data_IF_051396174591
#
_entry.id   IF_051396174591
#
_cell.length_a   1.000
_cell.length_b   1.000
_cell.length_c   1.000
_cell.angle_alpha   90.00
_cell.angle_beta   90.00
_cell.angle_gamma   90.00
#
_symmetry.space_group_name_H-M   'P 1'
#
loop_
_entity.id
_entity.type
_entity.pdbx_description
1 polymer ?
#
# COMPACT_ATOMS: atom_id res chain seq x y z
N UNK A 1 -4.33 2.53 -26.92
CA UNK A 1 -4.50 1.53 -26.31
C UNK A 1 -2.21 1.72 -26.20
N UNK A 2 -1.54 1.71 -26.99
CA UNK A 2 -0.43 0.97 -26.84
C UNK A 2 0.06 2.90 -25.97
N UNK A 3 -0.84 4.00 -26.98
CA UNK A 3 -0.29 5.94 -26.64
C UNK A 3 -0.55 5.46 -25.05
N UNK A 4 -1.54 5.21 -24.51
CA UNK A 4 -1.54 5.14 -23.08
C UNK A 4 -0.87 4.32 -22.01
N UNK A 5 -0.01 3.49 -22.34
CA UNK A 5 0.80 2.78 -21.78
C UNK A 5 2.04 3.86 -21.75
N UNK A 6 2.53 4.25 -22.82
CA UNK A 6 3.26 5.47 -22.98
C UNK A 6 3.48 6.85 -21.76
N UNK A 7 2.36 6.91 -21.58
CA UNK A 7 1.95 7.64 -20.06
C UNK A 7 2.57 6.97 -18.70
N UNK A 8 2.43 6.36 -18.49
CA UNK A 8 2.56 5.82 -17.43
C UNK A 8 4.47 5.41 -17.29
N UNK A 9 4.68 6.17 -16.22
CA UNK A 9 6.23 5.72 -15.58
C UNK A 9 6.40 3.95 -15.11
N UNK A 10 7.22 3.42 -16.26
CA UNK A 10 7.61 1.80 -15.76
C UNK A 10 7.79 1.24 -14.55
N UNK A 11 7.70 2.26 -13.33
CA UNK A 11 8.64 2.00 -12.00
C UNK A 11 7.06 2.15 -11.16
N UNK A 12 6.27 2.87 -11.61
CA UNK A 12 4.92 3.06 -10.76
C UNK A 12 4.18 1.96 -11.25
N UNK A 13 3.79 1.33 -12.29
CA UNK A 13 3.26 0.31 -12.56
C UNK A 13 4.02 -0.86 -11.82
N UNK A 14 5.19 -1.50 -11.90
CA UNK A 14 5.63 -2.55 -11.59
C UNK A 14 4.93 -2.21 -10.26
N UNK A 15 5.22 -1.09 -9.60
CA UNK A 15 4.99 -1.26 -7.91
C UNK A 15 3.53 -1.53 -7.79
N UNK A 16 2.80 -1.14 -8.64
CA UNK A 16 1.25 -1.78 -8.57
C UNK A 16 0.71 -3.00 -8.53
N UNK A 17 1.94 -3.46 -9.59
CA UNK A 17 1.76 -5.25 -9.76
C UNK A 17 2.05 -5.96 -8.80
N UNK A 18 3.30 -5.22 -8.42
CA UNK A 18 3.63 -6.11 -6.75
C UNK A 18 2.97 -6.10 -5.64
N UNK A 19 2.15 -4.45 -5.64
CA UNK A 19 1.27 -4.47 -4.35
C UNK A 19 0.45 -5.65 -4.28
N UNK A 20 -0.38 -5.73 -6.05
CA UNK A 20 -1.47 -6.35 -6.03
C UNK A 20 -1.18 -8.03 -6.02
N UNK A 21 -0.03 -8.26 -6.79
CA UNK A 21 0.58 -10.04 -6.27
C UNK A 21 0.58 -10.17 -4.88
N UNK A 22 1.51 -9.09 -4.00
CA UNK A 22 1.53 -9.18 -2.56
C UNK A 22 -0.09 -9.17 -2.15
N UNK A 23 -1.01 -8.69 -2.61
CA UNK A 23 -2.24 -8.49 -1.45
C UNK A 23 -2.76 -9.82 -1.49
N UNK A 24 -2.52 -10.85 -2.08
CA UNK A 24 -2.93 -12.60 -2.09
C UNK A 24 -2.54 -13.26 -1.11
N UNK A 25 -1.29 -13.32 -0.76
CA UNK A 25 -1.02 -13.60 0.75
C UNK A 25 -1.38 -13.05 1.62
N UNK A 26 -0.99 -11.75 1.50
CA UNK A 26 -1.98 -10.82 2.72
C UNK A 26 -3.03 -10.81 3.27
N UNK A 27 -4.33 -11.32 1.71
CA UNK A 27 -5.03 -12.03 2.16
C UNK A 27 -5.70 -13.09 2.82
N UNK A 28 -5.20 -14.40 2.47
CA UNK A 28 -4.99 -15.15 2.63
C UNK A 28 -4.29 -15.72 3.91
N UNK A 29 -3.52 -14.94 4.78
CA UNK A 29 -2.79 -14.93 5.84
C UNK A 29 -3.50 -13.86 6.98
N UNK A 30 -4.47 -13.51 6.61
CA UNK A 30 -5.08 -12.49 7.53
C UNK A 30 -5.72 -13.08 8.92
N UNK A 31 -4.95 -12.95 9.84
CA UNK A 31 -5.21 -13.58 11.40
C UNK A 31 -5.68 -11.73 12.40
N UNK A 32 -6.40 -12.44 13.51
CA UNK A 32 -6.81 -11.38 14.20
C UNK A 32 -5.55 -10.40 14.85
N UNK A 33 -4.11 -11.03 14.69
CA UNK A 33 -3.21 -10.52 15.04
C UNK A 33 -2.62 -9.73 13.93
N UNK A 34 -3.11 -9.61 12.75
CA UNK A 34 -2.21 -9.03 11.63
C UNK A 34 -2.98 -8.22 11.14
N UNK A 35 -4.05 -7.74 12.11
CA UNK A 35 -5.56 -7.13 11.26
C UNK A 35 -4.42 -5.53 10.80
N UNK A 36 -3.77 -4.90 11.64
CA UNK A 36 -3.13 -3.68 11.59
C UNK A 36 -1.86 -3.81 10.05
N UNK A 37 -1.31 -4.37 10.10
CA UNK A 37 -0.17 -5.26 8.81
C UNK A 37 -1.27 -5.04 7.69
N UNK A 38 -2.51 -6.15 7.78
CA UNK A 38 -3.37 -6.26 6.32
C UNK A 38 -4.31 -4.71 5.98
N UNK A 39 -4.79 -3.96 7.03
CA UNK A 39 -4.68 -2.69 7.11
C UNK A 39 -4.19 -1.29 6.24
N UNK A 40 -2.79 -1.74 6.74
CA UNK A 40 -0.93 -1.05 6.16
C UNK A 40 -1.13 -1.19 5.02
N UNK A 41 -1.02 -2.65 3.98
CA UNK A 41 -1.21 -2.91 3.04
C UNK A 41 -1.79 -2.44 1.93
N UNK A 42 -3.43 -2.79 2.71
CA UNK A 42 -4.37 -2.34 1.73
C UNK A 42 -4.56 -0.81 1.10
N UNK A 43 -3.99 0.29 2.35
CA UNK A 43 -3.93 1.72 2.17
C UNK A 43 -2.38 1.71 0.84
N UNK A 44 -1.87 0.98 1.30
CA UNK A 44 -0.46 1.06 -0.01
C UNK A 44 -1.18 0.15 -1.47
N UNK A 45 -2.04 -0.33 -1.56
CA UNK A 45 -2.51 -0.57 -2.61
C UNK A 45 -3.50 0.21 -3.39
N UNK A 46 -4.19 0.72 -2.24
CA UNK A 46 -5.17 1.66 -2.77
C UNK A 46 -4.93 3.17 -2.85
N UNK A 47 -3.65 3.42 -2.21
CA UNK A 47 -2.40 4.91 -2.48
C UNK A 47 -2.36 4.04 -4.09
N UNK A 48 -1.57 3.54 -4.53
CA UNK A 48 -0.94 2.84 -5.46
C UNK A 48 -1.18 2.77 -6.62
N UNK A 49 -2.84 2.67 -6.87
CA UNK A 49 -4.17 2.36 -7.64
C UNK A 49 -4.42 3.83 -7.78
N UNK A 50 -4.84 4.16 -6.71
CA UNK A 50 -5.15 5.91 -7.18
C UNK A 50 -4.01 6.95 -7.94
N UNK A 51 -3.00 6.67 -7.34
CA UNK A 51 -2.06 7.69 -7.98
C UNK A 51 -1.44 7.14 -9.71
N UNK A 52 -2.17 5.49 -9.96
CA UNK A 52 -2.17 5.19 -11.52
C UNK A 52 -2.97 5.78 -12.10
N UNK A 53 -3.74 5.48 -11.79
CA UNK A 53 -5.04 5.89 -12.38
C UNK A 53 -5.22 7.66 -12.96
N UNK A 54 -4.86 8.40 -11.57
CA UNK A 54 -4.62 10.17 -11.93
C UNK A 54 -3.64 10.07 -12.61
N UNK A 55 -2.72 9.65 -12.92
CA UNK A 55 -1.80 9.56 -13.98
C UNK A 55 -1.92 9.27 -15.16
N UNK A 56 -3.34 8.62 -15.36
CA UNK A 56 -3.83 8.10 -16.81
C UNK A 56 -4.86 9.04 -17.56
N UNK A 57 -5.66 9.45 -16.14
CA UNK A 57 -6.89 10.23 -16.74
C UNK A 57 -6.12 11.90 -16.67
N UNK A 58 -5.65 12.26 -15.91
CA UNK A 58 -5.45 13.45 -15.33
C UNK A 58 -3.82 14.26 -15.45
N UNK A 59 -2.87 12.93 -15.80
CA UNK A 59 -1.56 13.66 -15.99
C UNK A 59 -0.79 14.52 -14.98
N UNK A 60 -0.81 13.67 -13.35
CA UNK A 60 0.24 14.06 -12.73
C UNK A 60 -0.38 15.14 -11.58
N UNK A 61 -1.16 15.73 -11.62
CA UNK A 61 -1.96 17.18 -11.11
C UNK A 61 -1.65 16.51 -9.62
N UNK A 62 -2.09 15.60 -9.17
CA UNK A 62 -2.35 15.30 -7.43
C UNK A 62 -1.12 14.12 -7.10
N UNK A 63 -0.58 14.06 -8.27
CA UNK A 63 0.41 12.61 -8.20
C UNK A 63 1.20 12.77 -7.20
N UNK A 64 2.16 14.00 -6.37
CA UNK A 64 3.12 14.19 -5.17
C UNK A 64 1.90 14.04 -3.89
N UNK A 65 0.84 14.32 -4.04
CA UNK A 65 0.02 14.53 -2.96
C UNK A 65 -0.73 12.98 -2.01
N UNK A 66 -1.12 12.68 -3.61
CA UNK A 66 -1.75 11.12 -3.55
C UNK A 66 -0.77 9.99 -2.99
N UNK A 67 0.46 9.92 -3.70
CA UNK A 67 1.24 9.40 -3.81
C UNK A 67 2.36 9.47 -2.06
N UNK A 68 2.06 10.77 -2.15
CA UNK A 68 2.82 11.01 -0.65
C UNK A 68 1.76 10.39 0.59
N UNK A 69 0.70 11.08 0.24
CA UNK A 69 -0.25 10.82 1.25
C UNK A 69 -0.63 8.92 1.24
N UNK A 70 -0.57 8.38 0.30
CA UNK A 70 -0.90 7.04 0.64
C UNK A 70 0.31 6.20 1.13
N UNK A 71 1.44 6.32 0.42
CA UNK A 71 2.77 5.86 1.26
C UNK A 71 2.76 6.42 2.90
N UNK A 72 2.86 7.74 3.28
CA UNK A 72 2.76 8.08 4.91
C UNK A 72 1.40 7.23 5.53
N UNK A 73 0.48 6.76 5.30
CA UNK A 73 -0.70 7.04 5.74
C UNK A 73 -0.67 5.02 6.11
N UNK A 74 -0.16 4.32 4.92
CA UNK A 74 0.59 2.93 5.23
C UNK A 74 1.48 2.93 6.30
N UNK A 75 2.41 3.76 6.05
CA UNK A 75 3.44 3.94 6.83
C UNK A 75 3.49 3.84 8.33
N UNK A 76 2.40 4.98 8.68
CA UNK A 76 1.87 5.51 10.26
C UNK A 76 1.01 3.66 10.39
N UNK A 77 0.39 3.22 9.28
CA UNK A 77 -0.13 2.01 9.94
C UNK A 77 0.63 1.08 9.96
N UNK A 78 1.47 0.73 9.53
CA UNK A 78 2.37 -0.24 9.96
C UNK A 78 3.45 0.18 10.83
N UNK A 79 3.55 0.91 11.27
CA UNK A 79 4.20 1.67 13.06
C UNK A 79 3.16 1.27 13.45
N UNK A 80 1.78 1.38 14.18
CA UNK A 80 1.05 0.93 14.79
C UNK A 80 1.21 -0.37 14.77
N UNK A 81 1.12 -1.16 13.97
CA UNK A 81 0.83 -3.08 13.82
C UNK A 81 2.54 -3.36 14.46
N UNK A 82 3.85 -2.86 14.56
CA UNK A 82 4.81 -3.03 14.78
C UNK A 82 4.59 -2.98 16.41
N UNK A 83 4.04 -2.09 16.72
CA UNK A 83 4.21 -1.25 18.27
C UNK A 83 3.16 -2.35 18.76
N UNK A 84 2.06 -2.45 18.37
CA UNK A 84 0.75 -3.72 18.68
C UNK A 84 1.81 -5.27 18.80
N UNK A 85 1.97 -5.47 18.41
CA UNK A 85 2.93 -6.73 17.93
C UNK A 85 4.36 -6.81 19.06
N UNK A 86 4.69 -6.02 19.21
CA UNK A 86 5.69 -5.58 20.43
C UNK A 86 5.28 -5.54 21.79
N UNK A 87 4.20 -4.88 21.90
CA UNK A 87 3.04 -4.86 23.29
C UNK A 87 2.35 -6.34 23.36
N UNK A 88 2.30 -6.90 22.38
CA UNK A 88 1.76 -8.58 22.41
C UNK A 88 2.79 -9.28 23.03
N UNK A 89 3.93 -9.20 22.26
CA UNK A 89 5.27 -10.14 23.00
C UNK A 89 5.72 -9.83 24.05
N UNK A 90 5.69 -8.71 24.69
CA UNK A 90 6.02 -8.12 25.89
C UNK A 90 5.02 -8.75 27.22
N UNK A 91 3.99 -9.20 26.69
CA UNK A 91 2.79 -9.32 27.83
C UNK A 91 2.71 -10.71 27.54
N UNK A 92 3.11 -11.61 25.99
CA UNK A 92 3.10 -13.03 26.34
C UNK A 92 4.73 -13.65 27.31
N UNK A 93 5.47 -12.83 27.44
CA UNK A 93 6.76 -13.18 28.03
C UNK A 93 7.21 -13.24 29.36
N UNK A 94 6.25 -12.44 30.31
CA UNK A 94 5.41 -12.39 31.62
C UNK A 94 4.98 -13.70 31.95
#
# INVERSE_FOLDING_TARGET
MASELAALDPKELVLVLIALVGLVPVLLLHTSRSKLFTGGYLLLCVGALATNVEALVLGDILNLVEHGAGIAASGIVFLLAARSQRAAAAADGE
#
